data_IF_351796770766
#
_entry.id   IF_351796770766
#
_cell.length_a   1.000
_cell.length_b   1.000
_cell.length_c   1.000
_cell.angle_alpha   90.00
_cell.angle_beta   90.00
_cell.angle_gamma   90.00
#
_symmetry.space_group_name_H-M   'P 1'
#
loop_
_entity.id
_entity.type
_entity.pdbx_description
1 polymer ?
#
# COMPACT_ATOMS: atom_id res chain seq x y z
N UNK A 1 -9.81 5.83 8.76
CA UNK A 1 -9.42 4.46 9.29
C UNK A 1 -8.21 4.03 8.67
N UNK A 2 -7.70 3.24 9.47
CA UNK A 2 -6.14 2.75 8.86
C UNK A 2 -6.23 2.16 7.42
N UNK A 3 -5.18 2.48 6.48
CA UNK A 3 -6.02 1.80 4.98
C UNK A 3 -4.17 0.72 4.91
N UNK A 4 -3.44 1.14 5.74
CA UNK A 4 -1.53 0.39 5.87
C UNK A 4 -1.64 0.63 7.10
N UNK A 5 -0.96 -0.76 7.76
CA UNK A 5 0.23 -0.72 9.42
C UNK A 5 1.60 -0.28 8.88
N UNK A 6 2.05 0.30 9.51
CA UNK A 6 3.45 0.65 9.69
C UNK A 6 4.42 -1.04 9.97
N UNK A 7 3.66 -2.08 10.09
CA UNK A 7 4.20 -3.15 10.22
C UNK A 7 4.42 -3.86 8.68
N UNK A 8 3.65 -3.69 7.79
CA UNK A 8 3.63 -4.23 6.52
C UNK A 8 4.13 -3.15 5.84
N UNK A 9 5.18 -2.02 6.25
CA UNK A 9 5.89 -1.16 5.36
C UNK A 9 7.18 -1.71 5.56
N UNK A 10 7.51 -2.29 4.40
CA UNK A 10 8.99 -2.49 3.74
C UNK A 10 9.86 -1.33 2.96
N UNK A 11 11.27 -1.61 2.96
CA UNK A 11 11.81 -0.57 2.48
C UNK A 11 12.27 -1.36 0.40
N UNK A 12 11.66 -0.59 -0.18
CA UNK A 12 11.66 -1.02 -1.59
C UNK A 12 12.80 -0.58 -2.29
N UNK A 13 14.19 0.17 -1.58
CA UNK A 13 15.22 1.03 -2.61
C UNK A 13 14.51 2.07 -3.45
N UNK A 14 13.40 2.23 -4.28
CA UNK A 14 12.92 3.26 -4.36
C UNK A 14 12.57 4.73 -3.96
N UNK A 15 13.15 4.54 -2.42
CA UNK A 15 12.78 5.82 -1.78
C UNK A 15 11.57 6.37 -0.90
N UNK A 16 10.48 5.52 -1.67
CA UNK A 16 9.01 5.79 -1.84
C UNK A 16 8.42 4.68 -0.61
N UNK A 17 7.57 5.16 0.44
CA UNK A 17 6.83 4.37 1.15
C UNK A 17 5.98 2.89 0.36
N UNK A 18 6.90 2.04 0.49
CA UNK A 18 6.14 0.54 -0.22
C UNK A 18 5.65 -0.27 0.99
N UNK A 19 4.40 -1.09 0.75
CA UNK A 19 3.83 -2.03 1.60
C UNK A 19 3.52 -3.44 1.17
N UNK A 20 3.33 -4.59 1.71
CA UNK A 20 3.51 -5.71 0.96
C UNK A 20 1.99 -6.10 1.60
N UNK A 21 0.84 -5.51 2.49
CA UNK A 21 -0.02 -6.05 2.99
C UNK A 21 -0.86 -4.93 3.01
N UNK A 22 -2.35 -4.48 2.56
CA UNK A 22 -3.15 -3.63 2.85
C UNK A 22 -4.34 -4.21 4.53
N UNK A 23 -4.93 -2.82 5.06
CA UNK A 23 -6.06 -3.32 5.99
C UNK A 23 -6.52 -4.32 5.42
N UNK A 24 -7.54 -5.65 5.45
CA UNK A 24 -8.68 -5.78 5.07
C UNK A 24 -9.97 -5.21 4.84
N UNK A 25 -10.36 -4.73 3.96
CA UNK A 25 -11.67 -3.76 3.61
C UNK A 25 -11.02 -2.34 3.21
N UNK A 26 -10.33 -2.02 3.55
CA UNK A 26 -9.64 -0.58 3.68
C UNK A 26 -9.34 -0.22 2.47
N UNK A 27 -8.98 -1.05 1.49
CA UNK A 27 -8.56 -0.46 0.02
C UNK A 27 -9.28 -1.55 -0.91
N UNK A 28 -10.02 -1.01 -2.36
CA UNK A 28 -9.53 -2.01 -3.03
C UNK A 28 -8.88 -2.10 -3.97
N UNK A 29 -8.73 -3.47 -4.38
CA UNK A 29 -8.14 -3.93 -5.62
C UNK A 29 -8.31 -4.10 -7.15
N UNK A 30 -8.18 -3.36 -7.88
CA UNK A 30 -8.71 -3.60 -9.51
C UNK A 30 -7.61 -4.21 -10.05
N UNK A 31 -7.70 -5.43 -10.80
CA UNK A 31 -6.64 -5.90 -11.38
C UNK A 31 -7.16 -4.61 -12.80
N UNK A 32 -5.54 -3.90 -13.71
CA UNK A 32 -5.80 -3.82 -14.94
C UNK A 32 -6.49 -5.28 -16.16
N UNK A 33 -7.15 -4.77 -16.96
CA UNK A 33 -7.37 -5.58 -18.52
C UNK A 33 -5.62 -6.37 -18.82
N UNK A 34 -4.84 -5.32 -18.62
CA UNK A 34 -3.42 -5.83 -19.27
C UNK A 34 -2.64 -6.85 -18.41
N UNK A 35 -3.41 -7.15 -17.43
CA UNK A 35 -2.43 -8.27 -15.77
C UNK A 35 -1.64 -7.74 -15.27
N UNK A 36 -0.69 -6.80 -16.03
CA UNK A 36 -0.13 -6.67 -15.17
C UNK A 36 -0.02 -5.50 -14.03
N UNK A 37 -0.63 -4.76 -13.52
CA UNK A 37 -0.51 -3.99 -12.95
C UNK A 37 -2.15 -4.03 -12.22
N UNK A 38 -2.35 -3.84 -10.65
CA UNK A 38 -3.42 -3.83 -10.19
C UNK A 38 -3.59 -2.54 -9.17
N UNK A 39 -4.58 -1.78 -9.97
CA UNK A 39 -5.09 -0.11 -9.41
C UNK A 39 -5.26 -0.30 -7.54
N UNK A 40 -5.09 0.22 -7.24
CA UNK A 40 -5.68 0.71 -5.53
C UNK A 40 -6.53 1.81 -5.49
N UNK A 41 -7.72 1.77 -5.51
CA UNK A 41 -8.89 2.77 -4.75
C UNK A 41 -9.08 2.51 -3.39
N UNK A 42 -9.85 3.70 -2.75
CA UNK A 42 -10.02 3.61 -1.01
C UNK A 42 -11.32 2.99 -1.19
N UNK A 43 -11.58 2.17 -0.54
CA UNK A 43 -12.65 1.46 -0.57
C UNK A 43 -14.04 2.13 0.16
N UNK A 44 -13.96 3.14 0.72
CA UNK A 44 -15.15 3.96 1.42
C UNK A 44 -15.31 5.56 0.09
N UNK A 45 -13.99 5.62 -0.54
CA UNK A 45 -14.10 7.35 -1.17
C UNK A 45 -14.10 6.91 -2.99
N UNK A 46 -13.74 5.90 -3.09
CA UNK A 46 -13.06 5.27 -4.29
C UNK A 46 -12.01 6.33 -5.32
N UNK A 47 -11.27 7.31 -4.26
CA UNK A 47 -10.37 7.78 -4.59
C UNK A 47 -9.15 6.75 -5.00
N UNK A 48 -8.25 7.18 -6.04
CA UNK A 48 -7.15 6.55 -6.86
C UNK A 48 -6.08 6.67 -5.86
N UNK A 49 -5.22 5.48 -5.12
CA UNK A 49 -4.45 5.68 -4.34
C UNK A 49 -3.19 5.05 -4.96
N UNK A 50 -2.83 4.51 -5.87
CA UNK A 50 -1.82 3.97 -6.24
C UNK A 50 -2.13 2.77 -7.16
N UNK A 51 -0.65 1.72 -6.89
CA UNK A 51 -0.63 0.62 -8.08
C UNK A 51 -0.08 -0.57 -6.98
N UNK A 52 -0.74 -1.82 -6.96
CA UNK A 52 -0.21 -2.79 -6.89
C UNK A 52 0.76 -3.55 -7.65
N UNK A 53 2.11 -4.30 -7.54
CA UNK A 53 2.32 -5.09 -8.77
C UNK A 53 2.86 -6.53 -7.48
N UNK A 54 2.29 -7.38 -8.32
CA UNK A 54 2.68 -8.63 -7.73
C UNK A 54 3.80 -9.41 -8.16
N UNK A 55 5.10 -10.46 -7.92
CA UNK A 55 5.63 -11.41 -8.58
C UNK A 55 6.81 -10.52 -8.79
N UNK A 56 7.20 -9.34 -8.32
CA UNK A 56 8.49 -8.76 -8.68
C UNK A 56 9.72 -9.34 -7.85
N UNK A 57 9.37 -10.42 -7.03
CA UNK A 57 10.40 -11.07 -6.45
C UNK A 57 11.34 -10.03 -5.12
N UNK A 58 10.38 -9.59 -4.21
CA UNK A 58 10.49 -8.72 -2.78
C UNK A 58 10.45 -10.23 -1.75
N UNK A 59 11.44 -10.31 -1.28
CA UNK A 59 11.40 -11.12 0.18
C UNK A 59 10.53 -10.51 0.97
N UNK A 60 8.96 -10.51 0.95
CA UNK A 60 8.11 -10.25 1.55
C UNK A 60 6.79 -11.30 1.67
N UNK A 61 5.93 -11.62 2.32
CA UNK A 61 5.59 -12.91 2.61
C UNK A 61 4.24 -13.17 1.39
N UNK A 62 3.78 -12.10 0.84
CA UNK A 62 2.97 -12.10 -0.25
C UNK A 62 3.56 -12.02 -1.61
N UNK A 63 4.62 -11.39 -1.47
CA UNK A 63 5.46 -11.15 -2.92
C UNK A 63 4.47 -10.08 -3.49
N UNK A 64 4.01 -8.85 -2.64
CA UNK A 64 3.03 -7.67 -3.71
C UNK A 64 4.04 -6.61 -2.82
N UNK A 65 4.03 -5.77 -3.80
CA UNK A 65 5.08 -4.24 -3.79
C UNK A 65 3.39 -3.50 -4.15
N UNK A 66 2.63 -2.72 -2.60
CA UNK A 66 2.03 -1.47 -3.13
C UNK A 66 2.74 -0.27 -3.24
N UNK A 67 2.77 0.44 -4.22
CA UNK A 67 3.53 1.89 -4.22
C UNK A 67 1.94 2.50 -4.53
N UNK A 68 1.93 3.43 -3.55
CA UNK A 68 1.10 4.13 -3.05
C UNK A 68 1.69 5.46 -2.85
N UNK A 69 0.86 6.36 -3.82
CA UNK A 69 1.31 7.89 -3.44
C UNK A 69 1.34 8.49 -2.14
N UNK A 70 2.62 9.07 -1.69
CA UNK A 70 2.41 9.91 -0.58
C UNK A 70 1.35 10.79 -0.31
N UNK A 71 0.85 11.25 -1.27
CA UNK A 71 0.05 12.70 -1.35
C UNK A 71 -1.55 11.90 -0.81
N UNK A 72 -1.56 10.26 -1.21
CA UNK A 72 -2.55 9.83 -0.98
C UNK A 72 -2.91 9.32 0.29
N UNK A 73 -1.43 9.21 0.71
CA UNK A 73 -1.51 8.85 2.10
C UNK A 73 -1.58 9.68 3.22
N UNK A 74 -2.16 9.90 4.16
CA UNK A 74 -2.25 10.55 5.46
C UNK A 74 -1.51 9.56 6.60
N UNK A 75 -0.54 10.07 6.87
CA UNK A 75 0.44 9.37 7.85
C UNK A 75 0.03 9.72 9.28
N UNK A 76 -0.82 9.26 9.84
CA UNK A 76 -1.21 9.58 11.24
C UNK A 76 -0.01 8.51 12.20
N UNK A 77 1.05 9.64 12.79
CA UNK A 77 1.65 8.76 13.82
C UNK A 77 1.17 8.64 14.97
N UNK A 78 0.68 7.38 14.93
CA UNK A 78 -0.19 6.96 16.33
C UNK A 78 1.02 7.60 17.79
N UNK A 79 0.99 8.27 18.76
CA UNK A 79 2.01 9.23 19.61
C UNK A 79 3.01 8.52 19.81
N UNK A 80 4.17 9.02 18.87
CA UNK A 80 5.67 8.35 19.49
C UNK A 80 5.33 8.61 21.24
N UNK A 81 5.02 8.46 22.41
CA UNK A 81 5.39 8.80 23.34
C UNK A 81 6.94 9.00 23.39
N UNK A 82 7.08 10.36 23.49
CA UNK A 82 8.11 11.06 23.90
C UNK A 82 8.20 11.08 25.41
N UNK A 83 8.67 10.01 25.72
CA UNK A 83 8.88 10.13 27.33
C UNK A 83 10.39 11.29 27.53
#
# INVERSE_FOLDING_TARGET
MPVYTSETKFDSGCGWPAFYDAVPNAIKSIPDPDGRRIEIVCANCNGHMGHVFKNEGFPTPTDERHCVNSASLIFHAGESSKS
#
